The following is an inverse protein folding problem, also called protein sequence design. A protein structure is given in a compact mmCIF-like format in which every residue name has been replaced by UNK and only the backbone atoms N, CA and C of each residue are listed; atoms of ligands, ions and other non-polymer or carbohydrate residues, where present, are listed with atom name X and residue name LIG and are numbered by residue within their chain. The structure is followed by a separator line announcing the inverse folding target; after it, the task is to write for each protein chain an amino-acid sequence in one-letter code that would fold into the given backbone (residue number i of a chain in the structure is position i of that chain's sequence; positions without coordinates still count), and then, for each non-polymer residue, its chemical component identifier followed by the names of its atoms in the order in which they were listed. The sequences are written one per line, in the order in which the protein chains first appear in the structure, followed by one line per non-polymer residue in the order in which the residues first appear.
data_IF_027869359730
#
_entry.id   IF_027869359730
#
_cell.length_a   1.000
_cell.length_b   1.000
_cell.length_c   1.000
_cell.angle_alpha   90.00
_cell.angle_beta   90.00
_cell.angle_gamma   90.00
#
_symmetry.space_group_name_H-M   'P 1'
#
loop_
_entity.id
_entity.type
_entity.pdbx_description
1 polymer ?
#
# COMPACT_ATOMS: atom_id res chain seq x y z
N UNK A 1 -19.13 -7.79 22.35
CA UNK A 1 -19.87 -7.99 21.03
C UNK A 1 -20.33 -9.59 20.22
N UNK A 2 -21.57 -9.48 19.77
CA UNK A 2 -21.06 -10.94 19.25
C UNK A 2 -19.96 -11.24 18.30
N UNK A 3 -19.93 -12.09 18.24
CA UNK A 3 -18.52 -12.81 17.06
C UNK A 3 -19.27 -12.92 15.72
N UNK A 4 -18.62 -11.75 14.77
CA UNK A 4 -19.23 -11.72 13.44
C UNK A 4 -18.40 -13.13 12.87
N UNK A 5 -18.89 -13.64 12.02
CA UNK A 5 -18.51 -14.57 11.37
C UNK A 5 -18.51 -14.27 9.56
N UNK A 6 -17.67 -14.52 9.14
CA UNK A 6 -17.37 -14.10 7.92
C UNK A 6 -16.90 -15.36 7.19
N UNK A 7 -17.22 -15.43 5.81
CA UNK A 7 -17.18 -16.88 4.82
C UNK A 7 -15.61 -16.91 4.56
N UNK A 8 -15.13 -15.71 4.07
CA UNK A 8 -13.51 -15.95 3.79
C UNK A 8 -12.80 -14.32 4.73
N UNK A 9 -11.44 -14.53 5.16
CA UNK A 9 -10.75 -13.97 5.60
C UNK A 9 -9.59 -13.47 4.42
N UNK A 10 -9.23 -12.18 4.12
CA UNK A 10 -8.13 -12.08 3.25
C UNK A 10 -7.37 -10.93 3.98
N UNK A 11 -6.39 -11.64 4.40
CA UNK A 11 -5.35 -10.77 5.07
C UNK A 11 -4.18 -10.05 3.90
N UNK A 12 -4.30 -8.89 3.94
CA UNK A 12 -3.85 -8.02 2.97
C UNK A 12 -4.34 -7.42 1.71
N UNK A 13 -4.31 -6.19 1.64
CA UNK A 13 -5.16 -5.55 0.47
C UNK A 13 -4.95 -4.94 -0.57
N UNK A 14 -3.44 -5.49 -0.89
CA UNK A 14 -2.51 -5.22 -2.00
C UNK A 14 -3.21 -5.47 -3.39
N UNK A 15 -2.58 -6.00 -4.14
CA UNK A 15 -2.83 -6.15 -5.48
C UNK A 15 -4.11 -7.23 -6.07
N UNK A 16 -3.18 -8.64 -5.33
CA UNK A 16 -4.14 -9.75 -5.27
C UNK A 16 -5.26 -9.96 -4.14
N UNK A 17 -5.43 -9.15 -3.21
CA UNK A 17 -6.04 -9.48 -1.99
C UNK A 17 -7.05 -8.90 -2.29
N UNK A 18 -7.33 -7.17 -2.63
CA UNK A 18 -7.93 -6.35 -2.95
C UNK A 18 -8.21 -6.91 -3.75
N UNK A 19 -8.20 -7.30 -5.30
CA UNK A 19 -9.08 -8.02 -6.41
C UNK A 19 -9.86 -9.28 -5.69
N UNK A 20 -9.11 -10.33 -5.30
CA UNK A 20 -9.87 -11.47 -4.30
C UNK A 20 -11.71 -11.00 -3.75
N UNK A 21 -10.95 -9.78 -2.75
CA UNK A 21 -12.09 -9.12 -2.36
C UNK A 21 -13.16 -8.36 -3.24
N UNK A 22 -12.84 -7.93 -4.32
CA UNK A 22 -13.71 -7.05 -5.36
C UNK A 22 -14.50 -8.41 -5.76
N UNK A 23 -14.14 -9.31 -6.23
CA UNK A 23 -14.53 -10.70 -6.85
C UNK A 23 -15.88 -11.31 -5.89
N UNK A 24 -15.07 -11.94 -4.39
CA UNK A 24 -15.85 -12.39 -3.57
C UNK A 24 -16.92 -11.80 -3.33
N UNK A 25 -16.98 -10.49 -2.23
CA UNK A 25 -17.70 -9.41 -2.25
C UNK A 25 -18.90 -9.43 -2.86
N UNK A 26 -18.38 -9.23 -4.20
CA UNK A 26 -19.91 -9.28 -5.34
C UNK A 26 -20.09 -10.51 -5.70
N UNK A 27 -19.89 -11.66 -5.10
CA UNK A 27 -20.52 -12.62 -5.44
C UNK A 27 -21.21 -13.15 -4.17
N UNK A 28 -21.39 -11.90 -3.24
CA UNK A 28 -22.51 -12.16 -2.12
C UNK A 28 -22.19 -13.15 -1.04
N UNK A 29 -20.43 -12.82 -1.00
CA UNK A 29 -19.69 -13.40 0.48
C UNK A 29 -19.53 -12.43 1.56
N UNK A 30 -19.41 -12.48 2.52
CA UNK A 30 -18.84 -12.26 4.07
C UNK A 30 -17.78 -11.69 4.29
N UNK A 31 -17.01 -10.97 3.51
CA UNK A 31 -15.40 -10.91 3.37
C UNK A 31 -15.04 -9.70 4.39
N UNK A 32 -14.06 -10.35 5.16
CA UNK A 32 -13.27 -9.69 6.14
C UNK A 32 -11.89 -9.26 5.61
N UNK A 33 -11.55 -8.39 5.46
CA UNK A 33 -10.54 -7.97 4.13
C UNK A 33 -9.44 -7.69 5.66
N UNK A 34 -8.71 -7.47 5.80
CA UNK A 34 -7.23 -6.87 7.08
C UNK A 34 -6.05 -6.37 6.49
N UNK A 35 -6.01 -5.26 6.34
CA UNK A 35 -4.91 -4.35 6.37
C UNK A 35 -4.19 -3.89 7.64
N UNK A 36 -2.75 -4.23 7.39
CA UNK A 36 -1.68 -3.65 8.80
C UNK A 36 -1.21 -1.97 8.56
N UNK A 37 -1.35 -1.35 7.66
CA UNK A 37 -1.45 -0.19 7.14
C UNK A 37 -2.30 0.42 7.08
N UNK A 38 -1.67 1.83 6.68
CA UNK A 38 -2.78 3.26 6.61
C UNK A 38 -4.10 2.97 6.30
N UNK A 39 -4.68 3.44 6.62
CA UNK A 39 -6.07 3.77 5.40
C UNK A 39 -5.65 4.50 4.50
N UNK A 40 -6.36 4.51 3.06
CA UNK A 40 -5.80 5.18 1.87
C UNK A 40 -6.71 5.36 0.78
N UNK A 41 -7.39 6.43 0.94
CA UNK A 41 -9.07 6.67 -0.12
C UNK A 41 -8.32 7.54 -1.81
N UNK A 42 -8.19 7.09 -2.54
CA UNK A 42 -7.59 8.09 -3.55
C UNK A 42 -8.44 8.84 -4.62
N UNK A 43 -10.26 8.91 -4.23
CA UNK A 43 -11.02 9.61 -4.21
C UNK A 43 -10.99 11.09 -2.90
N UNK A 44 -10.64 10.65 -2.15
CA UNK A 44 -10.98 11.80 -0.96
C UNK A 44 -9.55 12.86 -1.45
N UNK A 45 -9.75 14.14 -1.80
CA UNK A 45 -9.31 15.26 -1.86
C UNK A 45 -8.05 15.26 -1.21
N UNK A 46 -8.10 15.20 0.24
CA UNK A 46 -6.74 14.95 1.34
C UNK A 46 -5.68 14.22 1.05
N UNK A 47 -6.29 12.93 0.61
CA UNK A 47 -5.31 12.21 0.20
C UNK A 47 -4.82 11.91 -1.44
N UNK A 48 -5.44 13.03 -2.46
CA UNK A 48 -5.39 12.84 -3.39
C UNK A 48 -4.05 14.17 -4.03
N UNK A 49 -2.74 13.46 -3.72
CA UNK A 49 -1.65 14.32 -3.61
C UNK A 49 -1.14 14.41 -5.14
N UNK A 50 -1.22 13.91 -5.95
CA UNK A 50 -1.26 13.40 -7.35
C UNK A 50 -1.53 14.75 -8.48
N UNK A 51 -0.11 15.50 -8.99
CA UNK A 51 0.05 16.10 -9.85
C UNK A 51 -0.33 17.65 -8.71
N UNK A 52 -0.44 17.70 -7.86
CA UNK A 52 0.46 18.76 -6.49
C UNK A 52 1.51 19.52 -7.05
N UNK A 53 1.64 20.68 -6.54
CA UNK A 53 3.16 21.67 -6.99
C UNK A 53 3.59 21.40 -5.66
N UNK A 54 5.00 21.24 -6.07
CA UNK A 54 5.94 21.69 -4.46
C UNK A 54 5.59 22.12 -3.30
N UNK A 55 5.22 23.58 -4.03
CA UNK A 55 5.23 24.87 -2.90
C UNK A 55 3.74 24.73 -1.91
N UNK A 56 3.15 23.46 -2.40
CA UNK A 56 1.50 23.84 -1.39
C UNK A 56 1.75 22.41 -0.64
N UNK A 57 3.11 22.14 -0.41
CA UNK A 57 3.52 21.44 0.60
C UNK A 57 4.23 22.03 1.49
N UNK A 58 4.26 22.13 2.75
CA UNK A 58 4.57 22.52 4.32
C UNK A 58 6.27 22.09 4.08
N UNK A 59 6.79 20.87 3.72
CA UNK A 59 8.16 20.62 3.60
C UNK A 59 8.57 20.81 1.77
N UNK A 60 7.80 21.86 1.25
CA UNK A 60 8.61 21.83 -0.40
C UNK A 60 8.64 20.74 -0.92
N UNK A 61 7.70 19.46 -0.48
CA UNK A 61 7.52 17.87 -1.16
C UNK A 61 9.25 17.11 -0.68
N UNK A 62 9.56 17.47 0.08
CA UNK A 62 10.45 16.91 0.88
C UNK A 62 10.27 15.46 1.34
N UNK A 63 11.31 14.12 1.26
CA UNK A 63 10.97 13.01 1.93
C UNK A 63 11.01 12.98 3.43
N UNK A 64 10.08 12.47 4.09
CA UNK A 64 10.03 11.67 5.84
C UNK A 64 9.95 10.19 5.57
N UNK A 65 10.68 10.08 6.72
CA UNK A 65 11.02 8.34 7.02
C UNK A 65 9.61 7.18 6.09
N UNK A 66 8.37 8.18 6.35
CA UNK A 66 7.13 7.23 5.77
C UNK A 66 6.79 7.54 4.56
N UNK A 67 8.06 8.53 3.92
CA UNK A 67 7.34 9.05 2.51
C UNK A 67 9.03 9.36 2.08
N UNK A 68 9.60 8.28 1.48
CA UNK A 68 11.24 8.29 1.39
C UNK A 68 11.48 9.27 -0.03
N UNK A 69 10.50 9.55 -0.78
CA UNK A 69 10.17 9.73 -2.11
C UNK A 69 9.67 11.18 -2.13
N UNK A 70 9.07 11.77 -0.80
CA UNK A 70 8.00 13.11 -0.32
C UNK A 70 6.86 13.06 -0.07
N UNK A 71 6.41 14.26 0.27
CA UNK A 71 5.25 14.36 0.90
C UNK A 71 4.16 13.73 -0.68
N UNK A 72 4.22 14.00 -1.95
CA UNK A 72 3.03 13.74 -2.69
C UNK A 72 3.82 12.09 -3.18
N UNK A 73 4.62 11.81 -2.71
CA UNK A 73 4.54 10.16 -3.23
C UNK A 73 2.84 9.53 -2.11
N UNK A 74 2.47 9.16 -3.09
CA UNK A 74 1.08 8.46 -3.07
C UNK A 74 1.25 6.71 -1.54
N UNK A 75 2.96 6.54 -1.81
CA UNK A 75 2.91 5.16 -1.10
C UNK A 75 3.20 5.52 0.25
N UNK A 76 2.60 5.16 1.11
CA UNK A 76 2.58 5.56 2.69
C UNK A 76 3.37 3.96 2.85
N UNK A 77 4.93 3.99 3.44
CA UNK A 77 6.47 3.23 3.78
C UNK A 77 7.36 3.44 3.36
N UNK A 78 8.35 2.51 2.92
CA UNK A 78 9.57 2.74 2.03
C UNK A 78 10.32 1.84 2.59
N UNK A 79 11.34 2.28 2.40
CA UNK A 79 12.47 0.98 2.80
C UNK A 79 12.71 0.47 4.14
N UNK A 80 12.30 1.20 5.11
CA UNK A 80 12.50 1.06 6.24
C UNK A 80 11.31 1.03 7.09
N UNK A 81 10.44 -0.02 7.69
CA UNK A 81 9.52 0.41 8.58
C UNK A 81 9.40 0.27 9.87
N UNK A 82 9.03 0.75 10.44
CA UNK A 82 8.88 0.70 12.54
C UNK A 82 8.42 -0.75 12.87
N UNK A 83 9.34 -1.75 13.77
CA UNK A 83 8.62 -2.47 14.26
C UNK A 83 8.81 -3.90 12.72
N UNK A 84 9.23 -3.54 11.41
CA UNK A 84 9.14 -4.97 10.84
C UNK A 84 10.80 -4.72 10.09
N UNK A 85 12.05 -5.26 10.51
CA UNK A 85 13.03 -5.75 10.09
C UNK A 85 12.68 -6.63 9.22
N UNK A 86 13.87 -6.61 8.26
CA UNK A 86 14.34 -7.47 7.42
C UNK A 86 15.70 -7.95 7.23
N UNK A 87 16.26 -9.55 7.20
CA UNK A 87 17.60 -9.59 6.77
C UNK A 87 18.41 -9.82 5.68
N UNK A 88 19.10 -9.44 5.80
CA UNK A 88 20.35 -9.49 4.31
C UNK A 88 20.99 -10.57 4.38
N UNK A 89 21.43 -11.56 3.09
CA UNK A 89 22.44 -12.41 3.80
C UNK A 89 23.67 -12.01 3.56
N UNK A 90 24.90 -12.48 4.56
CA UNK A 90 26.25 -12.31 4.48
C UNK A 90 26.33 -10.50 4.31
N UNK A 91 27.15 -10.33 3.53
CA UNK A 91 27.22 -8.44 3.30
C UNK A 91 26.88 -8.31 1.80
N UNK A 92 25.66 -8.92 1.83
CA UNK A 92 24.79 -8.22 0.31
C UNK A 92 24.14 -7.18 0.70
N UNK A 93 24.08 -6.09 0.00
CA UNK A 93 23.58 -4.93 -0.03
C UNK A 93 22.07 -4.78 -0.58
N UNK A 94 21.03 -5.15 -0.17
CA UNK A 94 19.63 -5.72 -0.89
C UNK A 94 18.33 -4.26 0.06
N UNK A 95 17.99 -3.35 -1.00
CA UNK A 95 16.84 -2.49 -0.28
C UNK A 95 15.70 -3.13 -0.26
N UNK A 96 14.53 -3.35 0.39
CA UNK A 96 13.03 -4.21 0.33
C UNK A 96 12.23 -2.96 0.43
N UNK A 97 12.17 -2.01 -0.55
CA UNK A 97 10.58 -1.38 -0.70
C UNK A 97 9.70 -2.19 -0.55
N UNK A 98 8.93 -1.74 0.62
CA UNK A 98 7.49 -2.08 1.14
C UNK A 98 6.72 -0.87 1.71
N UNK A 99 5.14 -1.31 0.31
CA UNK A 99 4.15 -0.36 0.81
C UNK A 99 3.28 -0.86 2.00
N UNK A 100 2.86 0.11 2.92
CA UNK A 100 2.24 -0.14 4.46
C UNK A 100 0.56 1.14 4.47
N UNK A 101 -0.49 0.56 3.44
CA UNK A 101 -1.54 0.99 3.24
C UNK A 101 -2.24 0.32 2.56
N UNK A 102 -3.62 0.64 2.81
CA UNK A 102 -4.87 -0.01 1.64
C UNK A 102 -4.51 0.03 0.33
N UNK A 103 -4.38 -0.80 -0.11
CA UNK A 103 -4.08 -1.44 -1.87
C UNK A 103 -2.74 -1.48 -2.17
N UNK A 104 -2.09 -1.46 -0.84
CA UNK A 104 -0.70 -2.01 -0.96
C UNK A 104 0.20 -1.28 -1.42
N UNK A 105 1.19 -1.90 -2.86
CA UNK A 105 1.94 -1.84 -3.82
C UNK A 105 0.91 -0.93 -5.10
N UNK A 106 -0.04 -1.39 -4.82
CA UNK A 106 -0.78 -1.06 -6.16
C UNK A 106 -0.84 0.85 -6.62
N UNK A 107 -0.43 1.81 -5.41
CA UNK A 107 -0.64 2.92 -5.05
C UNK A 107 1.12 3.32 -5.25
N UNK A 108 1.79 2.46 -5.53
CA UNK A 108 2.90 3.07 -5.94
C UNK A 108 3.27 2.44 -6.76
N UNK A 109 2.86 2.54 -8.12
CA UNK A 109 2.66 1.25 -9.52
C UNK A 109 3.79 2.77 -10.33
N UNK A 110 4.73 1.99 -10.58
CA UNK A 110 5.95 2.43 -11.31
C UNK A 110 5.60 2.73 -12.63
N UNK A 111 4.06 2.68 -13.46
CA UNK A 111 3.22 2.79 -14.82
C UNK A 111 3.67 1.45 -15.70
N UNK A 112 4.39 0.64 -15.05
CA UNK A 112 4.98 -0.63 -16.22
C UNK A 112 4.03 -2.02 -15.85
N UNK A 113 3.69 -2.55 -16.72
CA UNK A 113 2.46 -3.44 -16.49
C UNK A 113 3.13 -5.04 -17.75
N UNK A 114 4.46 -5.62 -17.02
CA UNK A 114 4.83 -6.54 -17.99
C UNK A 114 3.78 -7.98 -17.33
N UNK A 115 4.27 -8.68 -18.50
CA UNK A 115 3.54 -10.09 -18.59
C UNK A 115 5.05 -10.98 -18.70
N UNK A 116 4.70 -12.59 -17.93
CA UNK A 116 5.19 -13.33 -18.15
C UNK A 116 5.53 -13.76 -19.55
N UNK A 117 6.87 -13.68 -20.19
CA UNK A 117 6.44 -15.05 -21.56
C UNK A 117 5.47 -15.72 -22.16
N UNK A 118 5.34 -16.37 -22.75
CA UNK A 118 5.02 -17.64 -23.37
C UNK A 118 5.66 -18.88 -23.07
#
# INVERSE_FOLDING_TARGET
MPQQEYDVIIVGSGAGGGMATHLLANAGLKVALVEAGDYYDPADEGQRTQLRYPWESPRRGASTLRRPFGDYNSCIGGWNLDGEPYTMKDNTDFMWWRGRMLGGRTNHWGRIALRFGP
#
